data_IF_181628097996
#
_entry.id   IF_181628097996
#
_cell.length_a   1.000
_cell.length_b   1.000
_cell.length_c   1.000
_cell.angle_alpha   90.00
_cell.angle_beta   90.00
_cell.angle_gamma   90.00
#
_symmetry.space_group_name_H-M   'P 1'
#
loop_
_entity.id
_entity.type
_entity.pdbx_description
1 polymer ?
#
# COMPACT_ATOMS: atom_id res chain seq x y z
N UNK A 1 4.35 -18.33 -17.08
CA UNK A 1 4.83 -17.78 -15.68
C UNK A 1 3.89 -17.19 -15.18
N UNK A 2 3.09 -17.44 -14.42
CA UNK A 2 2.16 -16.39 -13.22
C UNK A 2 2.67 -15.71 -12.25
N UNK A 3 2.65 -14.68 -12.37
CA UNK A 3 3.14 -13.89 -11.24
C UNK A 3 1.71 -13.35 -10.44
N UNK A 4 1.37 -14.10 -9.14
CA UNK A 4 0.40 -13.17 -8.52
C UNK A 4 0.85 -12.01 -8.66
N UNK A 5 -0.66 -11.26 -8.59
CA UNK A 5 -0.39 -9.87 -8.98
C UNK A 5 -0.01 -8.95 -8.19
N UNK A 6 0.30 -9.39 -6.62
CA UNK A 6 0.93 -8.87 -5.62
C UNK A 6 2.36 -9.16 -5.77
N UNK A 7 3.50 -10.02 -6.15
CA UNK A 7 4.86 -9.56 -6.64
C UNK A 7 4.88 -8.55 -7.47
N UNK A 8 4.37 -8.69 -8.79
CA UNK A 8 4.17 -7.51 -9.75
C UNK A 8 4.18 -5.88 -9.24
N UNK A 9 3.34 -6.01 -8.24
CA UNK A 9 2.75 -4.76 -7.25
C UNK A 9 3.74 -4.39 -6.53
N UNK A 10 4.59 -5.49 -5.79
CA UNK A 10 5.77 -5.16 -4.70
C UNK A 10 7.04 -5.06 -5.48
N UNK A 11 7.16 -5.38 -6.84
CA UNK A 11 8.13 -5.19 -7.75
C UNK A 11 8.30 -3.83 -8.14
N UNK A 12 7.37 -3.24 -8.34
CA UNK A 12 7.10 -1.87 -8.97
C UNK A 12 7.12 -1.21 -7.72
N UNK A 13 6.50 -1.20 -7.01
CA UNK A 13 6.97 -0.08 -5.55
C UNK A 13 8.08 -0.10 -4.72
N UNK A 14 9.10 -1.02 -4.94
CA UNK A 14 10.32 -1.50 -4.80
C UNK A 14 11.28 -0.72 -5.50
N UNK A 15 11.04 -0.65 -6.83
CA UNK A 15 11.96 0.32 -7.96
C UNK A 15 11.46 1.63 -7.28
N UNK A 16 10.06 1.86 -7.63
CA UNK A 16 9.25 3.53 -6.97
C UNK A 16 10.21 3.92 -5.73
N UNK A 17 10.41 3.05 -4.90
CA UNK A 17 11.26 3.79 -3.58
C UNK A 17 12.64 3.99 -3.64
N UNK A 18 13.23 2.96 -4.53
CA UNK A 18 14.51 2.82 -4.74
C UNK A 18 14.77 4.06 -5.38
N UNK A 19 14.08 4.46 -6.97
CA UNK A 19 14.58 5.49 -7.71
C UNK A 19 14.07 6.90 -7.09
N UNK A 20 12.96 6.85 -6.32
CA UNK A 20 12.07 8.22 -6.03
C UNK A 20 12.84 8.43 -4.99
N UNK A 21 13.89 8.03 -4.00
CA UNK A 21 14.29 8.54 -2.62
C UNK A 21 12.85 8.52 -1.31
N UNK A 22 12.02 8.52 -1.56
CA UNK A 22 10.92 8.26 -0.81
C UNK A 22 10.75 7.37 0.07
N UNK A 23 10.98 8.09 1.58
CA UNK A 23 10.61 7.38 2.60
C UNK A 23 9.19 6.56 2.87
N UNK A 24 8.55 7.09 2.59
CA UNK A 24 6.92 5.82 2.81
C UNK A 24 6.56 6.44 1.39
N UNK A 25 5.40 5.44 1.10
CA UNK A 25 4.92 5.05 0.01
C UNK A 25 3.05 4.62 0.84
N UNK A 26 2.32 5.63 -0.23
CA UNK A 26 1.13 5.44 -0.06
C UNK A 26 0.32 4.69 -1.00
N UNK A 27 0.14 3.65 -0.99
CA UNK A 27 -0.75 2.72 -2.22
C UNK A 27 -2.30 2.72 -1.92
N UNK A 28 -2.42 3.66 -3.04
CA UNK A 28 -4.21 3.87 -3.09
C UNK A 28 -4.89 3.33 -4.55
N UNK A 29 -6.17 2.00 -4.15
CA UNK A 29 -6.61 1.15 -4.67
C UNK A 29 -7.86 1.50 -4.94
N UNK A 30 -8.81 1.30 -6.40
CA UNK A 30 -9.38 1.72 -6.09
C UNK A 30 -11.05 0.90 -5.30
N UNK A 31 -11.86 0.99 -4.95
CA UNK A 31 -12.61 0.04 -3.78
C UNK A 31 -13.89 -0.81 -4.87
N UNK A 32 -13.47 -2.02 -5.82
CA UNK A 32 -13.62 -2.73 -6.39
C UNK A 32 -13.75 -4.35 -5.75
N UNK A 33 -14.46 -4.91 -6.15
CA UNK A 33 -14.61 -6.50 -5.32
C UNK A 33 -13.59 -7.26 -5.97
N UNK A 34 -12.54 -6.78 -6.99
CA UNK A 34 -11.49 -7.53 -7.05
C UNK A 34 -10.41 -7.57 -6.12
N UNK A 35 -9.99 -5.92 -5.87
CA UNK A 35 -8.96 -5.58 -5.14
C UNK A 35 -9.44 -5.84 -3.56
N UNK A 36 -10.98 -5.49 -3.29
CA UNK A 36 -10.78 -6.36 -2.00
C UNK A 36 -11.01 -7.84 -1.81
N UNK A 37 -10.75 -8.54 -2.84
CA UNK A 37 -10.68 -9.83 -2.79
C UNK A 37 -9.10 -10.15 -2.58
N UNK A 38 -8.24 -9.06 -3.54
CA UNK A 38 -6.77 -9.49 -3.74
C UNK A 38 -6.32 -8.86 -2.06
N UNK A 39 -6.96 -8.15 -1.53
CA UNK A 39 -6.16 -7.48 -0.08
C UNK A 39 -6.92 -8.54 0.96
N UNK A 40 -7.85 -9.36 0.75
CA UNK A 40 -8.16 -10.15 1.85
C UNK A 40 -7.46 -11.97 1.49
N UNK A 41 -7.10 -11.86 0.24
CA UNK A 41 -6.00 -13.36 0.04
C UNK A 41 -4.93 -12.96 -0.04
N UNK A 42 -4.45 -11.64 0.09
CA UNK A 42 -2.76 -11.55 0.56
C UNK A 42 -3.23 -10.46 1.92
N UNK A 43 -3.58 -10.47 3.12
CA UNK A 43 -3.67 -9.77 4.01
C UNK A 43 -2.31 -9.80 5.21
N UNK A 44 -1.62 -10.80 5.22
CA UNK A 44 -0.66 -10.93 6.11
C UNK A 44 0.91 -10.23 5.54
N UNK A 45 0.83 -10.48 4.20
CA UNK A 45 1.86 -10.06 3.44
C UNK A 45 1.27 -8.23 2.93
N UNK A 46 0.53 -8.01 2.95
CA UNK A 46 0.10 -6.41 2.70
C UNK A 46 0.09 -5.87 4.29
N UNK A 47 -0.50 -6.70 5.27
CA UNK A 47 -0.20 -5.72 6.71
C UNK A 47 1.78 -5.51 7.21
N UNK A 48 2.57 -7.01 6.55
CA UNK A 48 3.95 -6.59 6.85
C UNK A 48 4.51 -5.58 6.37
N UNK A 49 3.76 -5.33 4.94
CA UNK A 49 4.29 -4.28 4.24
C UNK A 49 3.99 -3.17 4.42
N UNK A 50 2.80 -2.65 4.68
CA UNK A 50 1.91 -1.70 4.76
C UNK A 50 1.06 -1.45 6.23
N UNK A 51 2.20 -1.20 7.15
CA UNK A 51 1.94 -0.87 8.51
C UNK A 51 1.32 -0.12 9.43
N UNK A 52 1.10 0.94 8.14
CA UNK A 52 0.03 1.96 8.99
C UNK A 52 -1.31 1.70 8.11
N UNK A 53 -2.57 1.94 9.23
CA UNK A 53 -4.19 1.74 8.80
C UNK A 53 -4.12 2.63 8.01
N UNK A 54 -4.73 2.27 6.89
CA UNK A 54 -5.18 3.77 5.87
C UNK A 54 -5.80 4.97 5.80
N UNK A 55 -6.68 4.33 7.38
CA UNK A 55 -7.67 5.60 7.87
C UNK A 55 -6.99 6.14 8.98
N UNK A 56 -5.51 5.59 9.46
CA UNK A 56 -5.07 6.74 10.46
C UNK A 56 -3.65 7.56 9.20
N UNK A 57 -3.67 7.18 8.07
CA UNK A 57 -2.80 7.50 7.31
C UNK A 57 -3.62 8.84 6.62
N UNK A 58 -4.99 8.17 6.29
CA UNK A 58 -5.77 9.77 5.83
C UNK A 58 -6.12 10.56 7.24
N UNK A 59 -5.90 10.43 8.76
CA UNK A 59 -6.01 11.20 9.44
C UNK A 59 -4.63 11.93 9.81
N UNK A 60 -3.61 11.76 9.47
CA UNK A 60 -2.66 12.11 9.16
C UNK A 60 -2.01 13.20 8.46
N UNK A 61 -2.54 12.82 7.20
CA UNK A 61 -2.46 13.57 5.72
C UNK A 61 -3.52 15.09 6.54
N UNK A 62 -4.97 14.64 6.49
CA UNK A 62 -6.05 15.67 6.43
C UNK A 62 -5.74 16.25 7.50
N UNK A 63 -4.40 16.03 9.14
CA UNK A 63 -3.83 17.12 9.90
C UNK A 63 -2.25 17.75 9.13
N UNK A 64 -2.21 17.67 7.80
CA UNK A 64 -0.81 18.38 7.12
C UNK A 64 0.33 17.22 8.36
N UNK A 65 0.15 16.10 8.48
CA UNK A 65 1.61 15.18 9.36
C UNK A 65 2.00 14.42 8.21
N UNK A 66 3.02 14.24 7.97
CA UNK A 66 3.42 13.36 7.65
C UNK A 66 3.25 11.93 8.26
N UNK A 67 2.67 10.72 7.02
CA UNK A 67 2.52 9.94 7.61
C UNK A 67 4.02 9.00 7.87
N UNK A 68 3.91 7.85 9.32
CA UNK A 68 5.28 7.62 10.12
C UNK A 68 5.03 6.30 9.24
N UNK A 69 5.07 5.83 7.98
CA UNK A 69 5.23 4.21 7.51
C UNK A 69 4.11 4.26 6.59
N UNK A 70 4.57 3.16 5.78
CA UNK A 70 3.81 2.65 4.21
C UNK A 70 2.71 2.39 4.48
N UNK A 71 1.53 2.54 3.82
CA UNK A 71 -0.04 2.76 4.06
C UNK A 71 -0.71 2.35 2.87
N UNK A 72 -1.72 1.41 2.87
CA UNK A 72 -2.67 0.80 2.05
C UNK A 72 -4.05 1.62 1.97
N UNK A 73 -4.42 2.30 0.82
CA UNK A 73 -5.66 2.94 1.14
C UNK A 73 -6.94 1.90 -0.22
N UNK A 74 -7.81 2.03 0.19
CA UNK A 74 -8.93 1.35 -0.49
C UNK A 74 -10.01 2.69 -0.41
N UNK A 75 -10.75 3.18 -1.91
CA UNK A 75 -11.39 4.14 -1.79
C UNK A 75 -12.08 3.77 -2.85
#
# INVERSE_FOLDING_TARGET
>A
MRPNDLQALERRLALKQRDGGVEHVILVLPDTLDNRRLVRAHEAALRARFPLPGAAAMALLAAGQEPTGDALLVL
#
